data_IF_254673923883
#
_entry.id   IF_254673923883
#
_cell.length_a   1.000
_cell.length_b   1.000
_cell.length_c   1.000
_cell.angle_alpha   90.00
_cell.angle_beta   90.00
_cell.angle_gamma   90.00
#
_symmetry.space_group_name_H-M   'P 1'
#
loop_
_entity.id
_entity.type
_entity.pdbx_description
1 polymer ?
#
# COMPACT_ATOMS: atom_id res chain seq x y z
N UNK A 1 15.14 -3.62 -10.78
CA UNK A 1 13.91 -4.01 -10.30
C UNK A 1 12.71 -3.58 -11.43
N UNK A 2 12.64 -2.23 -10.88
CA UNK A 2 11.33 -1.39 -12.00
C UNK A 2 11.90 -1.56 -13.53
N UNK A 3 12.77 -1.34 -13.98
CA UNK A 3 12.94 -1.37 -15.64
C UNK A 3 12.20 -2.93 -15.99
N UNK A 4 12.53 -4.45 -15.35
CA UNK A 4 12.16 -5.54 -15.76
C UNK A 4 10.42 -5.51 -15.46
N UNK A 5 10.21 -4.82 -14.59
CA UNK A 5 8.77 -4.66 -14.48
C UNK A 5 8.03 -4.15 -16.00
N UNK A 6 8.49 -3.15 -16.07
CA UNK A 6 8.04 -2.01 -17.03
C UNK A 6 7.73 -3.19 -18.69
N UNK A 7 9.05 -4.04 -18.62
CA UNK A 7 9.28 -5.06 -19.51
C UNK A 7 8.34 -6.28 -19.74
N UNK A 8 7.40 -6.34 -18.75
CA UNK A 8 7.08 -8.03 -18.31
C UNK A 8 5.57 -7.59 -17.78
N UNK A 9 5.23 -6.44 -17.03
CA UNK A 9 4.02 -5.90 -16.46
C UNK A 9 2.91 -5.74 -17.09
N UNK A 10 2.84 -5.64 -18.38
CA UNK A 10 2.10 -5.08 -19.90
C UNK A 10 1.18 -3.69 -19.12
N UNK A 11 1.99 -2.73 -18.27
CA UNK A 11 1.30 -1.99 -17.55
C UNK A 11 1.56 -0.20 -18.36
N UNK A 12 0.35 0.19 -18.34
CA UNK A 12 0.41 2.05 -18.96
C UNK A 12 1.36 2.77 -18.17
N UNK A 13 1.37 2.49 -17.14
CA UNK A 13 2.52 3.73 -16.25
C UNK A 13 2.75 2.73 -15.24
N UNK A 14 4.55 3.87 -14.85
CA UNK A 14 5.20 3.00 -13.96
C UNK A 14 5.35 3.73 -12.54
N UNK A 15 5.32 3.56 -11.54
CA UNK A 15 5.33 4.44 -10.28
C UNK A 15 6.15 3.85 -9.54
N UNK A 16 6.95 4.61 -8.79
CA UNK A 16 8.42 3.99 -7.88
C UNK A 16 8.68 4.81 -6.30
N UNK A 17 7.95 4.29 -5.39
CA UNK A 17 8.65 4.87 -4.00
C UNK A 17 10.08 4.97 -3.16
N UNK A 18 10.81 5.59 -4.05
CA UNK A 18 12.38 5.51 -3.52
C UNK A 18 12.04 5.47 -1.88
N UNK A 19 11.22 6.09 -1.16
CA UNK A 19 11.19 6.51 0.10
C UNK A 19 10.29 5.71 0.80
N UNK A 20 10.02 4.46 0.62
CA UNK A 20 9.01 3.72 1.22
C UNK A 20 9.51 3.57 2.73
N UNK A 21 7.92 3.92 3.52
CA UNK A 21 8.03 3.58 4.95
C UNK A 21 6.42 2.72 5.05
N UNK A 22 6.51 1.56 4.75
CA UNK A 22 5.38 0.78 4.48
C UNK A 22 4.45 0.37 5.57
N UNK A 23 4.67 1.38 6.68
CA UNK A 23 4.06 1.80 8.14
C UNK A 23 3.26 3.55 7.77
N UNK A 24 3.77 4.15 7.12
CA UNK A 24 2.97 5.59 6.57
C UNK A 24 2.00 5.71 5.68
N UNK A 25 0.98 6.29 5.76
CA UNK A 25 0.10 6.49 5.27
C UNK A 25 0.81 6.80 4.06
N UNK A 26 0.34 6.46 2.52
CA UNK A 26 0.72 6.89 1.14
C UNK A 26 0.46 8.56 0.75
N UNK A 27 -0.43 9.03 1.29
CA UNK A 27 -0.35 10.61 1.30
C UNK A 27 1.15 10.97 1.69
N UNK A 28 1.66 10.65 2.48
CA UNK A 28 2.99 11.15 2.85
C UNK A 28 4.43 10.82 2.04
N UNK A 29 4.30 10.01 1.53
CA UNK A 29 5.50 9.07 0.71
C UNK A 29 6.05 10.17 0.49
N UNK A 30 7.36 10.05 -0.52
CA UNK A 30 7.24 10.94 -1.61
C UNK A 30 7.99 12.32 -1.26
N UNK A 31 7.41 12.50 -0.17
CA UNK A 31 7.68 14.35 0.28
C UNK A 31 9.16 14.46 0.36
N UNK A 32 9.63 16.03 -0.32
CA UNK A 32 10.39 16.08 -0.50
C UNK A 32 11.74 15.77 -1.03
N UNK A 33 11.42 14.74 -2.19
CA UNK A 33 12.30 14.45 -2.65
C UNK A 33 13.37 15.19 -3.38
N UNK A 34 14.63 15.10 -3.53
CA UNK A 34 15.61 16.19 -3.79
C UNK A 34 15.03 16.05 -5.65
N UNK A 35 15.74 17.23 -6.29
CA UNK A 35 15.56 17.22 -7.61
C UNK A 35 16.29 16.19 -8.24
N UNK A 36 17.79 15.98 -7.84
CA UNK A 36 18.34 14.89 -8.31
C UNK A 36 17.88 13.96 -7.80
N UNK A 37 17.31 13.23 -6.91
CA UNK A 37 16.60 11.91 -6.98
C UNK A 37 15.47 11.82 -8.21
N UNK A 38 14.43 12.68 -8.49
CA UNK A 38 13.32 12.97 -9.08
C UNK A 38 13.85 12.52 -10.08
N UNK A 39 15.45 13.04 -10.56
CA UNK A 39 15.78 13.00 -12.26
C UNK A 39 16.04 11.42 -12.36
N UNK A 40 16.52 10.86 -11.60
CA UNK A 40 17.10 9.58 -11.30
C UNK A 40 15.98 8.55 -11.82
N UNK A 41 15.32 8.92 -11.11
CA UNK A 41 13.47 8.07 -11.07
C UNK A 41 12.88 8.00 -12.24
N UNK A 42 12.85 9.23 -13.28
CA UNK A 42 12.28 9.48 -14.09
C UNK A 42 13.02 9.11 -15.55
N UNK A 43 13.88 8.08 -15.61
CA UNK A 43 14.97 7.65 -16.09
C UNK A 43 13.94 6.00 -16.22
N UNK A 44 13.23 5.40 -15.39
CA UNK A 44 12.48 4.38 -15.22
C UNK A 44 11.45 4.23 -15.07
N UNK A 45 10.51 5.29 -14.08
CA UNK A 45 9.36 5.55 -14.22
C UNK A 45 8.94 6.65 -14.49
N UNK A 46 7.19 6.37 -14.35
CA UNK A 46 6.39 8.07 -15.16
C UNK A 46 6.57 8.69 -13.39
N UNK A 47 7.09 8.22 -12.07
CA UNK A 47 7.19 9.48 -11.16
C UNK A 47 7.16 8.71 -9.45
N UNK A 48 6.92 9.34 -9.16
CA UNK A 48 7.05 8.99 -7.24
C UNK A 48 5.80 8.49 -7.10
N UNK A 49 5.37 8.26 -5.69
CA UNK A 49 3.80 8.27 -5.10
C UNK A 49 3.15 9.29 -5.09
N UNK A 50 4.00 10.39 -5.26
CA UNK A 50 3.09 11.94 -5.25
C UNK A 50 2.29 11.52 -6.70
N UNK A 51 3.36 11.45 -8.08
CA UNK A 51 2.46 11.26 -9.56
C UNK A 51 1.44 10.29 -9.54
N UNK A 52 1.71 9.40 -8.69
CA UNK A 52 0.49 8.08 -8.63
C UNK A 52 -0.70 8.69 -8.05
N UNK A 53 -0.73 9.85 -7.06
CA UNK A 53 -1.81 9.94 -6.18
C UNK A 53 -2.43 11.61 -7.58
N UNK A 54 -1.67 12.06 -7.84
CA UNK A 54 -2.02 13.20 -9.06
C UNK A 54 -2.69 12.16 -9.55
N UNK A 55 -2.19 11.22 -10.21
CA UNK A 55 -2.84 10.37 -11.66
C UNK A 55 -4.54 9.94 -11.32
N UNK A 56 -4.33 9.19 -10.17
CA UNK A 56 -5.33 8.50 -9.45
C UNK A 56 -6.33 9.54 -9.22
N UNK A 57 -6.34 10.51 -9.18
CA UNK A 57 -7.15 12.09 -8.76
C UNK A 57 -7.55 12.71 -9.93
N UNK A 58 -7.57 12.16 -11.20
CA UNK A 58 -7.49 12.62 -12.71
C UNK A 58 -7.78 10.91 -13.34
N UNK A 59 -7.97 9.96 -12.97
CA UNK A 59 -7.93 8.70 -13.65
C UNK A 59 -9.53 8.79 -13.45
N UNK A 60 -10.12 7.63 -14.88
CA UNK A 60 -11.64 7.15 -14.84
C UNK A 60 -11.69 5.99 -14.53
N UNK A 61 -10.72 5.15 -14.63
CA UNK A 61 -10.63 3.46 -14.27
C UNK A 61 -8.57 2.91 -14.30
N UNK A 62 -8.56 2.76 -13.27
CA UNK A 62 -7.73 2.16 -12.90
C UNK A 62 -7.49 0.52 -12.66
N UNK A 63 -6.42 0.03 -13.06
CA UNK A 63 -6.04 -1.67 -12.32
C UNK A 63 -4.92 -1.13 -11.87
N UNK A 64 -4.35 -1.25 -10.00
CA UNK A 64 -3.42 -0.78 -9.44
C UNK A 64 -2.34 -2.45 -9.63
N UNK A 65 -1.44 -2.22 -9.90
CA UNK A 65 -0.50 -3.31 -9.80
C UNK A 65 0.58 -3.05 -8.65
N UNK A 66 1.06 -3.75 -7.37
CA UNK A 66 2.00 -3.91 -6.87
C UNK A 66 2.21 -5.36 -6.65
N UNK A 67 4.05 -4.83 -6.51
CA UNK A 67 4.91 -5.95 -6.50
C UNK A 67 4.80 -7.06 -4.43
N UNK A 68 4.48 -6.02 -3.61
CA UNK A 68 4.06 -6.76 -3.03
C UNK A 68 3.55 -6.04 -2.17
N UNK A 69 3.08 -6.32 -0.90
CA UNK A 69 1.96 -5.44 0.38
C UNK A 69 2.48 -4.51 0.97
N UNK A 70 4.16 -4.88 1.19
CA UNK A 70 4.77 -3.86 1.98
C UNK A 70 5.11 -2.21 1.16
N UNK A 71 5.54 -2.35 -0.12
CA UNK A 71 4.81 -1.62 -1.00
C UNK A 71 3.96 -0.63 -1.23
N UNK A 72 2.80 -1.58 -1.22
CA UNK A 72 1.24 -0.14 -0.92
C UNK A 72 1.22 0.07 0.42
N UNK A 73 0.86 -0.95 1.63
CA UNK A 73 0.68 -0.80 2.56
C UNK A 73 0.19 -1.78 3.16
N UNK A 74 0.96 -1.39 4.85
CA UNK A 74 0.91 -2.98 5.58
C UNK A 74 0.20 -2.59 6.80
N UNK A 75 -0.84 -1.83 7.17
CA UNK A 75 -2.13 -1.44 7.54
C UNK A 75 -3.16 -1.29 7.05
N UNK A 76 -4.54 -2.33 7.56
CA UNK A 76 -5.51 -2.50 6.44
C UNK A 76 -6.30 -1.35 6.40
N UNK A 77 -6.37 -0.32 7.19
CA UNK A 77 -7.17 0.89 7.41
C UNK A 77 -6.21 2.14 6.20
N UNK A 78 -4.93 2.48 6.23
CA UNK A 78 -4.50 3.00 5.27
C UNK A 78 -5.00 2.33 3.59
N UNK A 79 -4.85 0.86 3.96
CA UNK A 79 -5.79 0.34 2.74
C UNK A 79 -6.94 0.64 2.05
N UNK A 80 -8.02 0.60 2.88
CA UNK A 80 -9.18 1.23 2.80
C UNK A 80 -9.50 1.92 2.76
N UNK A 81 -8.48 3.35 3.39
CA UNK A 81 -8.82 4.76 3.56
C UNK A 81 -8.55 4.87 1.84
N UNK A 82 -7.09 4.47 1.35
CA UNK A 82 -6.70 4.49 -0.22
C UNK A 82 -7.65 4.03 -0.90
N UNK A 83 -8.57 2.93 -1.19
CA UNK A 83 -9.20 2.24 -2.31
C UNK A 83 -10.44 3.27 -1.90
N UNK A 84 -11.03 3.80 -0.64
CA UNK A 84 -11.90 4.40 -0.66
C UNK A 84 -12.16 5.87 -1.43
N UNK A 85 -10.90 6.35 -1.17
CA UNK A 85 -10.54 7.58 -1.93
C UNK A 85 -10.74 8.00 -3.09
N UNK A 86 -9.95 6.69 -3.89
CA UNK A 86 -9.59 6.69 -5.29
C UNK A 86 -10.95 5.77 -6.01
N UNK A 87 -11.85 6.57 -6.45
CA UNK A 87 -12.88 5.32 -6.83
C UNK A 87 -12.54 4.77 -8.07
N UNK A 88 -11.89 5.64 -8.56
CA UNK A 88 -11.24 5.05 -10.06
C UNK A 88 -10.48 3.50 -10.40
N UNK A 89 -9.77 3.12 -8.85
CA UNK A 89 -9.31 1.92 -8.79
C UNK A 89 -10.10 0.90 -8.98
N UNK A 90 -10.56 0.03 -9.36
CA UNK A 90 -11.36 -0.87 -9.74
C UNK A 90 -10.76 -2.65 -9.65
N UNK A 91 -9.66 -2.64 -9.88
CA UNK A 91 -8.89 -4.13 -9.13
C UNK A 91 -7.36 -3.70 -8.47
N UNK A 92 -7.01 -4.47 -7.31
CA UNK A 92 -5.64 -4.05 -7.03
C UNK A 92 -5.08 -5.71 -7.60
N UNK A 93 -3.82 -5.60 -8.57
CA UNK A 93 -2.96 -7.02 -8.49
C UNK A 93 -2.19 -6.68 -7.74
N UNK A 94 -1.74 -7.71 -6.98
CA UNK A 94 -0.63 -8.01 -6.06
C UNK A 94 0.08 -9.11 -7.32
N UNK A 95 1.40 -8.45 -7.89
CA UNK A 95 2.37 -9.02 -8.67
C UNK A 95 3.33 -9.53 -7.93
N UNK A 96 3.27 -10.59 -7.29
CA UNK A 96 4.67 -11.35 -6.28
C UNK A 96 5.36 -12.59 -7.48
N UNK A 97 4.84 -12.90 -8.83
CA UNK A 97 5.66 -13.42 -9.90
C UNK A 97 7.07 -13.83 -10.01
N UNK A 98 7.53 -12.31 -9.53
CA UNK A 98 8.99 -11.72 -9.57
C UNK A 98 10.06 -13.44 -8.66
N UNK A 99 9.00 -13.07 -7.13
CA UNK A 99 9.79 -14.01 -6.19
C UNK A 99 9.09 -15.53 -5.68
N UNK A 100 7.72 -15.34 -6.28
CA UNK A 100 7.22 -17.07 -6.12
C UNK A 100 6.34 -17.22 -6.77
N UNK A 101 6.33 -17.03 -8.35
CA UNK A 101 5.20 -16.67 -9.33
C UNK A 101 3.79 -16.93 -9.06
N UNK A 102 3.28 -15.78 -8.24
CA UNK A 102 1.79 -15.70 -7.65
C UNK A 102 1.54 -14.21 -8.34
N UNK A 103 0.32 -14.42 -8.61
CA UNK A 103 -0.22 -13.10 -8.87
C UNK A 103 -1.89 -13.44 -8.24
N UNK A 104 -2.26 -12.49 -7.55
CA UNK A 104 -3.50 -12.25 -7.24
C UNK A 104 -4.38 -10.94 -7.43
N UNK A 105 -5.53 -10.66 -7.19
CA UNK A 105 -6.12 -10.09 -8.26
C UNK A 105 -7.41 -9.98 -6.92
N UNK A 106 -7.69 -8.75 -6.18
CA UNK A 106 -8.52 -8.06 -5.60
C UNK A 106 -9.42 -7.08 -6.64
N UNK A 107 -10.99 -7.55 -6.22
CA UNK A 107 -11.85 -6.61 -6.69
C UNK A 107 -12.28 -5.28 -5.71
N UNK A 108 -12.41 -4.34 -5.93
CA UNK A 108 -12.39 -2.91 -5.05
C UNK A 108 -13.56 -3.28 -4.22
N UNK A 109 -14.92 -4.01 -4.64
CA UNK A 109 -15.47 -4.40 -3.31
C UNK A 109 -15.42 -5.14 -2.67
N UNK A 110 -14.23 -6.25 -2.93
CA UNK A 110 -13.74 -7.02 -1.86
C UNK A 110 -12.93 -6.98 -0.84
N UNK A 111 -12.36 -5.25 -1.15
CA UNK A 111 -11.28 -4.75 0.05
C UNK A 111 -11.74 -3.71 0.37
N UNK A 112 -13.29 -3.34 -0.28
CA UNK A 112 -13.82 -2.40 0.97
C UNK A 112 -15.48 -2.98 1.94
N UNK A 113 -15.30 -4.28 1.63
CA UNK A 113 -16.40 -5.56 1.90
C UNK A 113 -15.61 -6.34 2.97
N UNK A 114 -14.03 -6.47 2.74
CA UNK A 114 -14.00 -7.59 3.64
C UNK A 114 -13.79 -7.68 4.97
N UNK A 115 -13.86 -9.10 5.43
CA UNK A 115 -13.97 -8.96 6.55
C UNK A 115 -13.38 -8.48 7.46
N UNK A 116 -12.54 -8.14 7.58
CA UNK A 116 -11.28 -6.98 8.38
C UNK A 116 -11.54 -5.98 8.87
N UNK A 117 -12.52 -5.15 7.96
CA UNK A 117 -12.81 -3.84 8.23
C UNK A 117 -14.42 -4.27 8.86
N UNK A 118 -15.13 -5.11 9.21
CA UNK A 118 -16.32 -5.28 9.84
C UNK A 118 -15.95 -6.04 10.83
N UNK A 119 -15.30 -5.87 11.39
CA UNK A 119 -15.09 -7.20 13.06
C UNK A 119 -14.84 -5.80 14.02
N UNK A 120 -15.89 -5.65 14.88
CA UNK A 120 -15.57 -4.49 15.58
C UNK A 120 -14.76 -5.26 17.12
N UNK A 121 -14.48 -6.58 16.80
CA UNK A 121 -13.49 -7.36 18.25
C UNK A 121 -12.08 -7.44 18.09
N UNK A 122 -11.23 -6.67 16.99
CA UNK A 122 -10.16 -6.02 17.11
C UNK A 122 -9.04 -5.06 18.30
N UNK A 123 -9.97 -4.29 19.11
CA UNK A 123 -9.48 -3.43 19.38
C UNK A 123 -9.56 -3.98 20.86
N UNK A 124 -10.04 -4.98 21.56
CA UNK A 124 -9.31 -5.62 22.46
C UNK A 124 -8.74 -6.39 23.28
N UNK A 125 -7.56 -6.40 22.35
CA UNK A 125 -6.18 -7.60 21.92
C UNK A 125 -5.05 -6.97 22.96
N UNK A 126 -4.93 -5.54 23.33
CA UNK A 126 -4.08 -4.71 23.19
C UNK A 126 -3.59 -3.76 24.98
N UNK A 127 -4.65 -4.06 25.75
CA UNK A 127 -5.01 -3.34 27.44
C UNK A 127 -5.09 -4.54 28.12
N UNK A 128 -5.10 -6.28 27.85
CA UNK A 128 -4.91 -7.06 28.85
C UNK A 128 -3.58 -7.58 29.27
N UNK A 129 -2.35 -6.72 29.48
CA UNK A 129 -1.23 -7.67 29.61
C UNK A 129 -0.49 -7.17 30.85
N UNK A 130 -1.51 -5.14 31.81
CA UNK A 130 -0.28 -4.87 32.30
C UNK A 130 -0.94 -4.49 33.55
N UNK A 131 -1.41 -5.81 34.02
CA UNK A 131 -2.70 -5.43 35.38
C UNK A 131 -2.42 -6.42 36.35
N UNK A 132 -1.26 -7.05 36.39
CA UNK A 132 -0.88 -8.55 37.08
C UNK A 132 0.59 -8.24 37.63
N UNK A 133 1.23 -7.63 38.56
CA UNK A 133 1.75 -7.45 39.33
C UNK A 133 1.62 -6.57 40.54
N UNK A 134 0.82 -6.90 41.36
CA UNK A 134 0.95 -6.32 42.72
C UNK A 134 -0.18 -6.32 43.50
N UNK A 135 0.11 -7.18 44.45
CA UNK A 135 -0.71 -7.61 45.44
C UNK A 135 -0.23 -9.80 45.87
N UNK A 136 0.47 -9.70 46.73
CA UNK A 136 0.71 -11.11 47.18
C UNK A 136 1.92 -11.11 47.70
N UNK A 137 2.44 -10.00 49.23
CA UNK A 137 3.29 -10.52 50.28
C UNK A 137 2.48 -10.23 51.58
N UNK A 138 1.62 -11.10 52.08
CA UNK A 138 1.80 -10.81 53.87
C UNK A 138 1.68 -12.13 54.06
N UNK A 139 2.87 -12.36 54.72
CA UNK A 139 3.14 -12.88 56.08
C UNK A 139 4.77 -13.04 56.88
#
# INVERSE_FOLDING_TARGET
MAGRLLERSLVDKVFVSPVCKSQQPMHLRDYGLQDDQMQILKQYADGSTQDLLRYLASAKKVCLVVVDYAGLTTKVEDLHDFISQYECIRKVVVDQSPCINKVKVFARDDLLNGPCINDPTAEKATQKGLNKLDGGLLK
#
